data_IF_244763747399
#
_entry.id   IF_244763747399
#
_cell.length_a   1.000
_cell.length_b   1.000
_cell.length_c   1.000
_cell.angle_alpha   90.00
_cell.angle_beta   90.00
_cell.angle_gamma   90.00
#
_symmetry.space_group_name_H-M   'P 1'
#
loop_
_entity.id
_entity.type
_entity.pdbx_description
1 polymer ?
#
# COMPACT_ATOMS: atom_id res chain seq x y z
N UNK A 1 -5.56 2.50 34.68
CA UNK A 1 -3.69 2.65 34.22
C UNK A 1 -3.77 4.17 34.30
N UNK A 2 -2.86 4.66 34.57
CA UNK A 2 -2.19 6.11 34.81
C UNK A 2 -2.28 6.38 33.30
N UNK A 3 -2.86 7.76 32.93
CA UNK A 3 -2.94 8.34 31.04
C UNK A 3 -1.39 8.26 30.90
N UNK A 4 -0.30 9.27 31.33
CA UNK A 4 0.97 9.22 31.41
C UNK A 4 1.71 7.57 31.10
N UNK A 5 1.23 6.60 32.32
CA UNK A 5 1.91 5.25 31.65
C UNK A 5 1.02 4.64 30.46
N UNK A 6 -0.05 4.71 29.74
CA UNK A 6 -0.26 4.61 28.31
C UNK A 6 0.29 5.45 27.32
N UNK A 7 0.21 6.19 27.79
CA UNK A 7 1.28 7.64 26.57
C UNK A 7 2.46 6.69 26.41
N UNK A 8 3.52 6.67 27.65
CA UNK A 8 4.63 6.31 27.74
C UNK A 8 4.84 4.89 26.48
N UNK A 9 4.02 3.96 27.32
CA UNK A 9 3.73 2.74 26.22
C UNK A 9 3.69 2.85 24.88
N UNK A 10 3.02 3.58 24.67
CA UNK A 10 2.46 4.02 22.90
C UNK A 10 3.13 4.49 22.43
N UNK A 11 4.01 5.80 22.84
CA UNK A 11 5.25 6.14 22.21
C UNK A 11 6.44 5.26 22.15
N UNK A 12 6.70 4.22 23.46
CA UNK A 12 7.73 3.25 23.25
C UNK A 12 7.17 2.25 22.34
N UNK A 13 6.04 1.93 21.81
CA UNK A 13 5.76 0.93 21.14
C UNK A 13 6.17 1.14 19.48
N UNK A 14 5.72 2.81 19.26
CA UNK A 14 5.66 3.75 18.09
C UNK A 14 7.46 3.38 17.46
N UNK A 15 8.06 3.43 18.76
CA UNK A 15 9.74 3.85 18.37
C UNK A 15 10.38 2.16 18.22
N UNK A 16 10.01 1.34 18.81
CA UNK A 16 10.36 -0.19 18.46
C UNK A 16 9.55 -0.39 17.17
N UNK A 17 8.25 -0.35 17.17
CA UNK A 17 8.03 -0.59 15.49
C UNK A 17 8.74 0.43 14.44
N UNK A 18 8.63 1.23 14.56
CA UNK A 18 9.31 2.49 13.28
C UNK A 18 11.20 1.71 13.33
N UNK A 19 11.73 1.28 14.00
CA UNK A 19 12.97 0.63 14.07
C UNK A 19 12.67 -0.47 13.03
N UNK A 20 11.67 -1.33 13.83
CA UNK A 20 11.34 -2.60 12.80
C UNK A 20 10.91 -2.78 11.75
N UNK A 21 9.80 -2.08 11.56
CA UNK A 21 9.38 -1.55 9.91
C UNK A 21 10.35 -0.78 8.86
N UNK A 22 10.66 0.29 9.77
CA UNK A 22 11.79 1.14 8.70
C UNK A 22 13.11 0.40 7.93
N UNK A 23 13.81 -0.53 9.40
CA UNK A 23 15.27 -1.34 9.02
C UNK A 23 14.48 -2.60 8.00
N UNK A 24 13.71 -2.96 8.59
CA UNK A 24 12.88 -4.78 8.18
C UNK A 24 12.12 -4.67 6.43
N UNK A 25 11.59 -3.23 6.38
CA UNK A 25 11.17 -3.12 4.80
C UNK A 25 12.64 -3.45 3.87
N UNK A 26 13.62 -2.63 4.26
CA UNK A 26 14.92 -2.22 2.96
C UNK A 26 15.67 -3.84 3.55
N UNK A 27 15.68 -4.83 4.87
CA UNK A 27 15.87 -6.16 4.43
C UNK A 27 14.91 -7.03 3.65
N UNK A 28 14.02 -7.20 3.98
CA UNK A 28 12.82 -7.93 3.88
C UNK A 28 12.60 -7.74 2.09
N UNK A 29 12.29 -6.55 1.02
CA UNK A 29 12.71 -6.26 0.05
C UNK A 29 14.07 -7.12 -0.47
N UNK A 30 15.04 -6.81 0.52
CA UNK A 30 15.97 -7.50 -0.25
C UNK A 30 16.33 -9.00 -1.03
N UNK A 31 15.51 -9.73 0.36
CA UNK A 31 15.18 -10.94 0.48
C UNK A 31 14.25 -11.63 -0.16
N UNK A 32 12.94 -10.89 -0.52
CA UNK A 32 12.36 -11.17 -1.22
C UNK A 32 12.80 -12.62 -2.49
N UNK A 33 12.37 -13.66 -2.66
CA UNK A 33 12.59 -14.73 -4.02
C UNK A 33 12.13 -14.15 -4.71
N UNK A 34 13.23 -14.35 -5.81
CA UNK A 34 13.20 -13.96 -7.40
C UNK A 34 11.89 -14.69 -7.86
N UNK A 35 11.46 -15.52 -7.30
CA UNK A 35 10.32 -15.96 -8.38
C UNK A 35 9.04 -15.60 -7.79
N UNK A 36 8.64 -15.01 -7.13
CA UNK A 36 7.85 -14.11 -6.41
C UNK A 36 7.60 -12.64 -7.88
N UNK A 37 8.92 -12.61 -8.44
CA UNK A 37 8.19 -12.18 -9.52
C UNK A 37 8.02 -12.15 -10.67
N UNK A 38 7.95 -13.72 -11.23
CA UNK A 38 7.92 -14.33 -11.98
C UNK A 38 6.21 -14.08 -12.82
N UNK A 39 6.27 -13.71 -13.99
CA UNK A 39 4.88 -13.63 -14.26
C UNK A 39 4.63 -14.59 -15.50
N UNK A 40 3.43 -14.90 -15.83
CA UNK A 40 3.37 -15.75 -17.13
C UNK A 40 2.95 -15.15 -17.88
N UNK A 41 3.83 -15.19 -18.92
CA UNK A 41 4.12 -14.63 -20.02
C UNK A 41 2.76 -14.53 -20.93
N UNK A 42 2.50 -14.34 -22.16
CA UNK A 42 1.65 -14.95 -22.91
C UNK A 42 2.24 -15.89 -23.72
N UNK A 43 3.05 -16.38 -23.88
CA UNK A 43 3.90 -17.45 -24.59
C UNK A 43 3.12 -18.93 -23.68
N UNK A 44 2.89 -18.78 -21.97
CA UNK A 44 2.63 -19.59 -20.62
C UNK A 44 4.01 -20.00 -20.33
N UNK A 45 5.52 -19.23 -20.83
CA UNK A 45 6.77 -19.24 -19.99
C UNK A 45 6.63 -18.22 -19.28
N UNK A 46 7.16 -18.62 -17.46
CA UNK A 46 7.77 -17.72 -16.87
C UNK A 46 8.12 -16.44 -17.00
N UNK A 47 8.73 -15.18 -16.92
CA UNK A 47 9.13 -14.70 -17.47
C UNK A 47 9.51 -13.60 -16.11
N UNK A 48 11.23 -13.45 -16.02
CA UNK A 48 11.17 -12.69 -15.11
C UNK A 48 11.56 -10.96 -15.64
N UNK A 49 11.18 -9.98 -15.03
CA UNK A 49 11.59 -8.52 -15.40
C UNK A 49 13.00 -8.38 -15.24
N UNK A 50 13.67 -7.99 -16.77
CA UNK A 50 14.85 -8.23 -17.34
C UNK A 50 16.09 -7.63 -16.21
N UNK A 51 15.51 -6.65 -14.92
CA UNK A 51 16.38 -6.14 -13.77
C UNK A 51 16.61 -7.10 -13.04
N UNK A 52 15.65 -8.40 -12.95
CA UNK A 52 15.88 -9.46 -11.82
C UNK A 52 16.88 -10.85 -12.86
N UNK A 53 16.80 -10.67 -13.98
CA UNK A 53 17.30 -11.66 -14.57
C UNK A 53 18.71 -11.81 -14.39
N UNK A 54 19.41 -10.32 -14.39
CA UNK A 54 20.59 -10.11 -14.27
C UNK A 54 21.20 -10.36 -12.88
N UNK A 55 20.49 -10.51 -11.76
CA UNK A 55 21.02 -10.59 -10.67
C UNK A 55 21.04 -11.97 -9.80
N UNK A 56 20.68 -13.11 -10.70
CA UNK A 56 20.48 -14.48 -10.66
C UNK A 56 20.00 -14.84 -8.69
N UNK A 57 19.83 -15.96 -8.63
CA UNK A 57 19.32 -16.23 -7.44
C UNK A 57 20.27 -15.91 -6.07
N UNK A 58 21.32 -14.79 -6.14
CA UNK A 58 22.12 -14.40 -5.18
C UNK A 58 22.40 -13.15 -4.68
N UNK A 59 21.82 -12.94 -3.70
CA UNK A 59 21.90 -12.43 -2.58
C UNK A 59 22.60 -10.11 -3.11
N UNK A 60 22.22 -10.11 -4.52
CA UNK A 60 22.76 -8.96 -5.02
C UNK A 60 21.55 -7.60 -4.15
N UNK A 61 21.79 -6.78 -3.44
CA UNK A 61 20.90 -5.50 -3.10
C UNK A 61 20.25 -5.04 -3.91
N UNK A 62 18.96 -5.28 -3.65
CA UNK A 62 18.41 -4.83 -4.77
C UNK A 62 17.70 -2.93 -4.36
N UNK A 63 17.62 -2.82 -3.14
CA UNK A 63 17.61 -2.12 -2.71
C UNK A 63 18.49 -1.41 -1.42
N UNK A 64 19.57 -0.04 -1.84
CA UNK A 64 20.71 0.32 -1.05
C UNK A 64 20.22 0.28 0.41
N UNK A 65 20.89 0.13 1.29
CA UNK A 65 20.58 0.21 2.65
C UNK A 65 20.17 1.45 3.09
N UNK A 66 21.65 2.35 3.14
CA UNK A 66 21.76 3.80 3.05
C UNK A 66 21.49 4.27 1.92
N UNK A 67 20.40 5.75 1.59
CA UNK A 67 19.79 6.12 2.99
C UNK A 67 18.71 5.88 3.11
N UNK A 68 18.27 4.40 2.71
CA UNK A 68 16.76 3.80 2.64
C UNK A 68 16.12 3.52 4.08
N UNK A 69 16.80 2.91 4.73
CA UNK A 69 16.91 2.63 6.26
C UNK A 69 16.45 3.36 7.34
N UNK A 70 17.01 4.63 7.30
CA UNK A 70 17.01 5.96 7.87
C UNK A 70 15.42 6.64 7.40
N UNK A 71 15.27 6.89 5.86
CA UNK A 71 14.33 7.23 5.73
C UNK A 71 12.96 6.21 5.96
N UNK A 72 12.74 5.34 6.18
CA UNK A 72 11.67 4.46 6.81
C UNK A 72 11.49 4.51 7.62
N UNK A 73 12.68 4.58 8.80
CA UNK A 73 12.76 4.49 10.29
C UNK A 73 12.06 5.77 10.68
N UNK A 74 12.49 7.02 10.19
CA UNK A 74 12.15 8.15 10.15
C UNK A 74 10.75 8.67 9.93
N UNK A 75 9.83 8.14 8.58
CA UNK A 75 8.38 7.60 8.22
C UNK A 75 7.83 7.11 9.13
N UNK A 76 8.29 5.94 9.84
CA UNK A 76 7.80 4.83 10.59
C UNK A 76 7.27 5.68 11.90
N UNK A 77 8.76 6.24 12.47
CA UNK A 77 8.47 7.28 13.73
C UNK A 77 7.51 8.35 13.62
N UNK A 78 7.56 8.88 12.96
CA UNK A 78 6.72 10.19 13.22
C UNK A 78 5.27 10.08 12.65
N UNK A 79 4.77 8.97 11.81
CA UNK A 79 3.37 8.22 11.77
C UNK A 79 3.29 7.86 12.90
N UNK A 80 3.63 6.31 13.71
CA UNK A 80 3.67 5.88 14.96
C UNK A 80 3.33 7.20 16.43
N UNK A 81 4.74 7.97 16.14
CA UNK A 81 4.10 9.27 17.26
C UNK A 81 2.82 9.88 16.94
N UNK A 82 2.26 10.19 16.10
CA UNK A 82 1.41 11.06 15.73
C UNK A 82 -0.17 10.65 16.15
N UNK A 83 0.03 8.78 15.44
CA UNK A 83 -0.82 7.62 16.37
C UNK A 83 -1.42 7.60 17.51
N UNK A 84 0.11 7.72 18.20
CA UNK A 84 0.46 7.57 19.53
C UNK A 84 -0.46 8.33 20.26
N UNK A 85 -0.23 9.70 19.88
CA UNK A 85 -0.60 10.67 20.50
C UNK A 85 -2.32 10.89 20.39
N UNK A 86 -2.70 10.51 19.29
CA UNK A 86 -4.39 10.26 18.66
C UNK A 86 -4.95 9.46 19.02
N UNK A 87 -5.02 8.22 18.84
CA UNK A 87 -5.41 6.70 18.51
C UNK A 87 -5.58 5.92 19.88
N UNK A 88 -5.77 4.56 19.55
CA UNK A 88 -5.72 4.06 20.77
C UNK A 88 -4.15 3.11 20.73
N UNK A 89 -4.11 2.16 21.57
CA UNK A 89 -2.54 1.18 21.14
C UNK A 89 -3.13 0.29 19.94
N UNK A 90 -4.15 -0.30 20.39
CA UNK A 90 -4.39 -1.18 19.08
C UNK A 90 -4.38 -0.81 17.56
N UNK A 91 -4.88 0.16 17.60
CA UNK A 91 -5.19 0.87 16.29
C UNK A 91 -3.70 1.68 15.32
N UNK A 92 -3.08 2.16 16.27
CA UNK A 92 -1.71 2.15 16.27
C UNK A 92 -0.59 0.91 15.52
N UNK A 93 -1.18 0.00 16.10
CA UNK A 93 -0.03 -1.17 15.94
C UNK A 93 -0.92 -1.78 14.47
N UNK A 94 -1.99 -1.81 14.44
CA UNK A 94 -2.78 -2.22 12.97
C UNK A 94 -2.56 -1.32 11.71
N UNK A 95 -2.30 0.12 12.39
CA UNK A 95 -2.16 1.05 10.80
C UNK A 95 -0.40 0.90 10.63
N UNK A 96 0.29 0.40 11.26
CA UNK A 96 1.65 0.72 11.22
C UNK A 96 2.26 -0.72 10.68
N UNK A 97 1.17 -1.40 10.57
CA UNK A 97 1.57 -3.11 10.64
C UNK A 97 0.83 -2.90 8.76
N UNK A 98 -0.13 -2.31 8.82
CA UNK A 98 -0.87 -1.93 7.26
C UNK A 98 0.21 -1.33 6.50
N UNK A 99 0.65 -0.27 6.67
CA UNK A 99 1.23 0.63 6.36
C UNK A 99 3.04 0.11 6.00
N UNK A 100 3.61 -1.02 6.59
CA UNK A 100 4.51 -1.65 6.44
C UNK A 100 4.62 -2.78 4.78
N UNK A 101 3.04 -3.32 5.23
CA UNK A 101 3.30 -4.02 4.07
C UNK A 101 2.46 -3.20 2.34
N UNK A 102 2.02 -2.32 2.53
CA UNK A 102 1.30 -1.28 1.48
C UNK A 102 2.54 -0.63 0.93
N UNK A 103 3.58 -0.29 2.43
CA UNK A 103 4.78 0.14 1.34
C UNK A 103 6.04 -0.72 0.81
N UNK A 104 6.06 -2.54 1.25
CA UNK A 104 6.85 -3.57 0.26
C UNK A 104 6.05 -3.07 -0.93
N UNK A 105 4.62 -3.68 -1.27
CA UNK A 105 4.16 -3.13 -2.13
C UNK A 105 4.20 -2.02 -3.31
N UNK A 106 4.94 -1.02 -2.47
CA UNK A 106 4.91 0.14 -3.59
C UNK A 106 6.37 0.52 -4.12
N UNK A 107 7.32 -0.39 -2.86
CA UNK A 107 8.74 -0.76 -3.64
C UNK A 107 8.62 -1.33 -4.47
N UNK A 108 7.96 -2.77 -4.57
CA UNK A 108 7.71 -3.58 -5.76
C UNK A 108 7.40 -3.11 -7.10
N UNK A 109 5.60 -2.49 -6.77
CA UNK A 109 5.36 -1.80 -7.96
C UNK A 109 6.18 -0.58 -8.54
N UNK A 110 6.37 -0.16 -8.12
CA UNK A 110 7.14 1.38 -8.25
C UNK A 110 8.60 0.97 -9.21
N UNK A 111 9.37 -0.22 -8.54
CA UNK A 111 10.18 -0.80 -8.88
C UNK A 111 10.62 -1.98 -10.20
N UNK A 112 9.64 -2.95 -9.97
CA UNK A 112 9.61 -3.78 -11.14
C UNK A 112 8.29 -3.76 -11.57
N UNK A 113 7.23 -2.82 -11.46
CA UNK A 113 5.49 -3.17 -11.67
C UNK A 113 4.68 -4.59 -11.37
N UNK A 114 5.64 -5.41 -10.62
CA UNK A 114 5.23 -6.80 -10.18
C UNK A 114 5.25 -6.68 -8.88
N UNK A 115 4.14 -7.25 -8.57
CA UNK A 115 3.29 -7.03 -6.99
C UNK A 115 3.38 -8.63 -6.52
N UNK A 116 4.14 -9.33 -5.53
CA UNK A 116 3.93 -10.67 -5.48
C UNK A 116 2.43 -10.74 -4.85
N UNK A 117 1.58 -11.96 -5.14
CA UNK A 117 0.27 -12.13 -4.50
C UNK A 117 0.37 -12.44 -2.69
N UNK A 118 1.57 -12.66 -2.30
CA UNK A 118 2.07 -13.18 -1.16
C UNK A 118 1.62 -11.65 -0.14
N UNK A 119 1.79 -10.45 -0.46
CA UNK A 119 1.69 -8.98 0.03
C UNK A 119 0.28 -8.87 -0.12
N UNK A 120 -0.37 -9.30 -1.54
CA UNK A 120 -2.01 -8.67 -1.19
C UNK A 120 -2.76 -10.06 -0.21
N UNK A 121 -2.08 -10.98 -0.10
CA UNK A 121 -2.55 -11.87 0.89
C UNK A 121 -2.65 -11.26 2.51
N UNK A 122 -0.94 -11.15 2.59
CA UNK A 122 -0.87 -10.55 3.86
C UNK A 122 -1.97 -9.16 4.33
N UNK A 123 -1.64 -8.79 3.39
CA UNK A 123 -3.09 -7.15 3.88
C UNK A 123 -4.01 -7.19 3.67
N UNK A 124 -4.28 -8.59 2.66
CA UNK A 124 -6.16 -8.99 3.15
C UNK A 124 -6.18 -9.52 4.72
N UNK A 125 -5.31 -10.26 5.08
CA UNK A 125 -5.40 -10.88 6.34
C UNK A 125 -5.65 -9.74 7.71
N UNK A 126 -4.68 -9.06 7.59
CA UNK A 126 -4.09 -7.56 8.10
C UNK A 126 -5.46 -6.79 8.70
N UNK A 127 -6.77 -7.25 7.75
CA UNK A 127 -8.30 -6.79 8.07
C UNK A 127 -8.65 -7.07 9.65
N UNK A 128 -7.96 -8.08 9.79
CA UNK A 128 -8.20 -8.67 11.05
C UNK A 128 -8.15 -7.80 12.37
N UNK A 129 -6.93 -7.32 12.06
CA UNK A 129 -6.44 -5.72 12.96
C UNK A 129 -8.06 -5.06 13.21
N UNK A 130 -8.56 -4.57 12.22
CA UNK A 130 -9.51 -3.71 11.95
C UNK A 130 -10.78 -4.09 12.70
N UNK A 131 -11.29 -5.25 12.62
CA UNK A 131 -12.92 -5.57 12.26
C UNK A 131 -13.46 -5.29 14.12
N UNK A 132 -12.08 -4.96 14.78
CA UNK A 132 -13.06 -3.97 16.01
C UNK A 132 -13.50 -2.47 16.37
N UNK A 133 -12.82 -1.79 15.01
CA UNK A 133 -13.42 -0.52 14.94
C UNK A 133 -13.98 -0.47 13.28
N UNK A 134 -14.77 -1.47 13.36
CA UNK A 134 -16.05 -1.44 12.04
C UNK A 134 -17.23 -1.70 12.92
N UNK A 135 -18.21 -0.83 12.42
CA UNK A 135 -19.59 -0.59 13.23
C UNK A 135 -20.58 -1.76 12.79
N UNK A 136 -20.45 -2.24 11.43
CA UNK A 136 -20.49 -3.87 11.05
C UNK A 136 -19.93 -4.52 10.70
N UNK A 137 -20.88 -5.98 10.84
CA UNK A 137 -19.79 -7.29 10.91
C UNK A 137 -19.67 -7.19 9.25
N UNK A 138 -20.46 -6.78 7.70
CA UNK A 138 -20.40 -7.05 6.68
C UNK A 138 -20.01 -5.90 6.01
N UNK A 139 -19.57 -4.74 6.92
CA UNK A 139 -18.89 -3.65 6.14
C UNK A 139 -17.43 -3.99 5.36
N UNK A 140 -16.40 -4.92 6.14
CA UNK A 140 -15.02 -5.17 5.23
C UNK A 140 -15.80 -6.05 4.24
N UNK A 141 -16.70 -6.80 3.90
CA UNK A 141 -16.83 -7.83 2.86
C UNK A 141 -17.44 -6.62 1.72
N UNK A 142 -18.65 -5.69 2.34
CA UNK A 142 -18.64 -4.95 1.31
C UNK A 142 -17.55 -4.00 0.95
N UNK A 143 -16.84 -3.35 1.96
CA UNK A 143 -15.59 -2.13 1.31
C UNK A 143 -14.63 -3.29 0.16
N UNK A 144 -14.93 -4.65 0.26
CA UNK A 144 -14.16 -5.35 -0.74
C UNK A 144 -14.47 -5.27 -1.96
N UNK A 145 -15.95 -5.67 -1.85
CA UNK A 145 -16.09 -5.79 -3.46
C UNK A 145 -16.87 -4.21 -4.01
N UNK A 146 -16.46 -2.85 -3.41
CA UNK A 146 -17.03 -1.80 -4.01
C UNK A 146 -15.27 -1.44 -3.74
N UNK A 147 -14.37 -1.68 -3.23
CA UNK A 147 -12.82 -1.77 -3.46
C UNK A 147 -12.38 -2.05 -5.34
N UNK A 148 -12.73 -3.79 -5.33
CA UNK A 148 -12.90 -3.90 -6.73
C UNK A 148 -13.34 -3.83 -7.80
N UNK A 149 -14.78 -3.21 -7.41
CA UNK A 149 -15.35 -3.00 -8.46
C UNK A 149 -15.49 -1.40 -9.22
N UNK A 150 -14.87 -0.47 -8.43
CA UNK A 150 -14.29 0.44 -8.73
C UNK A 150 -13.09 0.73 -9.66
N UNK A 151 -12.07 -0.71 -8.94
CA UNK A 151 -11.20 -1.16 -10.36
C UNK A 151 -11.62 -1.13 -11.57
N UNK A 152 -12.69 -2.59 -11.07
CA UNK A 152 -12.83 -3.06 -12.74
C UNK A 152 -13.94 -1.79 -12.99
N UNK A 153 -14.44 -1.29 -13.01
CA UNK A 153 -14.74 0.05 -14.13
C UNK A 153 -14.17 0.89 -14.60
N UNK A 154 -12.74 0.98 -14.11
CA UNK A 154 -11.67 2.42 -14.61
C UNK A 154 -10.91 1.07 -15.60
N UNK A 155 -10.71 -0.42 -15.70
CA UNK A 155 -10.64 -1.81 -15.83
C UNK A 155 -11.35 -1.34 -17.56
N UNK A 156 -12.86 -1.62 -17.48
CA UNK A 156 -13.57 -1.37 -18.63
C UNK A 156 -13.92 0.12 -19.53
N UNK A 157 -13.63 0.81 -18.99
CA UNK A 157 -13.09 1.99 -19.08
C UNK A 157 -12.20 2.59 -20.22
N UNK A 158 -10.88 1.90 -19.72
CA UNK A 158 -9.62 1.63 -20.32
C UNK A 158 -9.46 1.06 -21.21
N UNK A 159 -10.05 0.02 -21.13
CA UNK A 159 -10.21 -1.20 -22.10
C UNK A 159 -11.09 -0.29 -23.90
N UNK A 160 -12.39 0.18 -23.50
CA UNK A 160 -13.08 0.83 -24.37
C UNK A 160 -12.39 1.82 -25.12
N UNK A 161 -11.93 2.83 -24.21
CA UNK A 161 -11.23 4.34 -24.98
C UNK A 161 -9.63 3.34 -25.60
N UNK A 162 -9.01 3.09 -24.83
CA UNK A 162 -7.65 2.95 -25.02
C UNK A 162 -7.70 1.83 -25.77
N UNK A 163 -8.11 0.49 -25.57
CA UNK A 163 -8.22 -0.84 -26.41
C UNK A 163 -6.96 -1.58 -26.20
N UNK A 164 -6.54 -1.17 -24.82
CA UNK A 164 -5.33 -1.82 -24.15
C UNK A 164 -5.24 -2.25 -23.08
N UNK A 165 -5.38 -3.05 -22.45
CA UNK A 165 -5.30 -3.22 -20.69
C UNK A 165 -4.28 -2.26 -19.88
N UNK A 166 -4.74 -1.62 -19.11
CA UNK A 166 -4.49 -0.39 -18.63
C UNK A 166 -3.97 -0.77 -16.91
N UNK A 167 -5.10 -1.76 -16.75
CA UNK A 167 -5.12 -1.84 -15.01
C UNK A 167 -4.45 -3.34 -14.87
N UNK A 168 -3.66 -3.88 -13.76
CA UNK A 168 -3.02 -4.91 -13.72
C UNK A 168 -3.73 -5.66 -12.29
N UNK A 169 -4.00 -7.18 -12.44
CA UNK A 169 -4.76 -7.84 -11.50
C UNK A 169 -4.11 -7.42 -10.03
N UNK A 170 -2.89 -7.13 -9.74
CA UNK A 170 -2.34 -6.51 -8.75
C UNK A 170 -3.20 -5.63 -8.07
N UNK A 171 -3.68 -4.39 -8.98
CA UNK A 171 -4.31 -3.48 -8.62
C UNK A 171 -5.37 -3.26 -7.86
N UNK A 172 -6.44 -4.64 -8.82
CA UNK A 172 -7.82 -5.10 -8.03
C UNK A 172 -7.88 -5.76 -6.51
N UNK A 173 -6.51 -6.81 -6.53
CA UNK A 173 -6.76 -7.57 -5.23
C UNK A 173 -6.14 -6.10 -4.18
N UNK A 174 -5.42 -5.06 -4.13
CA UNK A 174 -4.52 -4.56 -3.65
C UNK A 174 -6.01 -3.52 -2.83
N UNK A 175 -6.84 -2.86 -3.70
CA UNK A 175 -7.84 -2.51 -3.69
C UNK A 175 -8.97 -3.29 -2.84
N UNK A 176 -9.06 -4.26 -3.15
CA UNK A 176 -10.08 -5.43 -2.59
C UNK A 176 -9.66 -5.52 -1.17
N UNK A 177 -8.30 -5.49 -0.81
CA UNK A 177 -7.72 -5.90 0.50
C UNK A 177 -7.79 -4.83 1.18
N UNK A 178 -7.77 -3.77 0.57
CA UNK A 178 -7.56 -2.16 1.34
C UNK A 178 -9.49 -2.02 1.87
N UNK A 179 -10.36 -2.87 1.04
CA UNK A 179 -11.53 -2.21 1.08
C UNK A 179 -11.83 -3.45 2.63
N UNK A 180 -11.33 -4.19 2.17
CA UNK A 180 -11.65 -5.19 3.98
C UNK A 180 -11.04 -4.48 5.30
N UNK A 181 -10.21 -3.24 5.07
CA UNK A 181 -9.83 -2.56 6.08
C UNK A 181 -10.77 -1.70 6.45
N UNK A 182 -10.77 -0.94 5.01
CA UNK A 182 -11.66 0.53 5.61
C UNK A 182 -12.93 0.93 5.30
N UNK A 183 -13.77 -0.49 5.13
CA UNK A 183 -15.17 -0.43 4.51
C UNK A 183 -15.00 0.13 3.28
N UNK A 184 -16.84 0.27 3.02
CA UNK A 184 -17.18 0.76 1.68
C UNK A 184 -17.40 2.16 1.78
N UNK A 185 -17.28 3.09 2.35
CA UNK A 185 -16.84 4.31 2.33
C UNK A 185 -15.39 5.08 2.71
N UNK A 186 -15.06 4.24 3.36
CA UNK A 186 -13.33 4.80 2.98
C UNK A 186 -13.13 4.20 2.05
N UNK A 187 -12.82 2.65 1.20
CA UNK A 187 -12.28 2.37 0.27
C UNK A 187 -12.38 3.78 -1.25
N UNK A 188 -13.79 4.06 -0.86
CA UNK A 188 -14.00 5.10 -2.37
C UNK A 188 -12.91 6.33 -2.19
N UNK A 189 -13.36 6.67 -1.08
CA UNK A 189 -12.56 8.29 -0.66
C UNK A 189 -10.70 7.96 -0.77
N UNK A 190 -10.36 6.56 -0.47
CA UNK A 190 -9.07 5.90 -0.65
C UNK A 190 -8.40 6.29 -2.62
N UNK A 191 -9.27 5.19 -3.08
CA UNK A 191 -9.57 5.23 -4.30
C UNK A 191 -9.29 6.60 -4.82
N UNK A 192 -10.50 7.39 -5.00
CA UNK A 192 -10.34 8.85 -5.23
C UNK A 192 -8.74 9.53 -5.21
N UNK A 193 -8.38 9.64 -4.00
CA UNK A 193 -7.56 10.15 -3.23
C UNK A 193 -5.94 9.96 -4.13
N UNK A 194 -5.67 8.69 -4.29
CA UNK A 194 -5.18 7.39 -5.05
C UNK A 194 -5.14 7.94 -6.63
N UNK A 195 -6.23 8.12 -6.96
CA UNK A 195 -6.31 8.74 -8.58
C UNK A 195 -5.83 10.19 -8.61
N UNK A 196 -6.66 11.14 -7.55
CA UNK A 196 -5.93 12.33 -7.60
C UNK A 196 -4.82 12.57 -7.76
N UNK A 197 -3.43 12.31 -6.99
CA UNK A 197 -2.22 12.02 -6.68
C UNK A 197 -1.71 11.23 -7.74
N UNK A 198 -1.90 10.31 -8.30
CA UNK A 198 -1.38 9.68 -10.05
C UNK A 198 -1.61 11.11 -11.11
N UNK A 199 -2.68 11.63 -10.73
CA UNK A 199 -3.36 12.68 -11.71
C UNK A 199 -2.22 13.81 -11.76
N UNK A 200 -2.32 14.11 -10.49
CA UNK A 200 -1.55 15.29 -10.63
C UNK A 200 0.34 15.15 -10.86
N UNK A 201 0.46 13.71 -10.77
CA UNK A 201 2.02 13.39 -10.60
C UNK A 201 2.01 13.08 -12.30
N UNK A 202 1.09 12.49 -13.12
CA UNK A 202 0.94 12.88 -14.30
C UNK A 202 0.93 14.00 -14.92
N UNK A 203 -0.05 14.70 -14.99
CA UNK A 203 -0.09 16.27 -15.16
C UNK A 203 1.32 16.92 -15.47
N UNK A 204 2.46 16.66 -13.96
CA UNK A 204 3.44 17.74 -13.77
C UNK A 204 4.58 16.65 -14.61
N UNK A 205 4.35 15.30 -14.91
CA UNK A 205 5.22 14.76 -16.09
C UNK A 205 5.02 15.48 -17.58
N UNK A 206 3.57 15.34 -17.78
CA UNK A 206 3.03 16.25 -19.17
C UNK A 206 3.28 17.86 -19.46
N UNK A 207 3.22 18.75 -18.16
CA UNK A 207 3.56 19.55 -18.46
C UNK A 207 4.84 19.84 -18.68
N UNK A 208 5.93 19.02 -18.11
CA UNK A 208 7.78 18.74 -18.31
C UNK A 208 7.77 18.52 -19.14
N UNK A 209 6.84 18.34 -19.84
CA UNK A 209 7.19 17.46 -21.61
C UNK A 209 8.04 16.04 -21.12
N UNK A 210 7.96 15.37 -20.08
CA UNK A 210 8.65 14.37 -19.83
C UNK A 210 7.52 13.09 -19.76
N UNK A 211 6.71 13.13 -20.23
CA UNK A 211 5.29 12.04 -20.05
C UNK A 211 5.64 11.12 -21.55
N UNK A 212 6.31 9.73 -21.81
CA UNK A 212 6.47 9.19 -22.51
C UNK A 212 4.87 8.82 -23.49
N UNK A 213 4.72 8.42 -24.30
CA UNK A 213 3.37 7.93 -25.36
C UNK A 213 2.94 6.69 -25.08
N UNK A 214 3.38 5.83 -24.19
CA UNK A 214 3.46 4.95 -23.47
C UNK A 214 3.16 4.52 -22.12
N UNK A 215 3.82 5.09 -20.97
CA UNK A 215 4.21 5.26 -19.84
C UNK A 215 3.25 4.85 -19.37
N UNK A 216 3.48 3.55 -18.82
CA UNK A 216 2.30 3.51 -17.39
C UNK A 216 3.12 3.74 -15.66
N UNK A 217 2.45 4.32 -14.83
CA UNK A 217 2.68 4.87 -13.92
C UNK A 217 2.49 3.65 -12.93
N UNK A 218 2.79 3.66 -11.41
CA UNK A 218 2.91 2.60 -10.59
C UNK A 218 1.76 3.21 -9.83
N UNK A 219 0.58 2.63 -9.33
CA UNK A 219 -0.36 2.78 -9.05
C UNK A 219 0.11 2.68 -7.27
N UNK A 220 0.22 1.51 -6.54
CA UNK A 220 0.44 1.16 -5.23
C UNK A 220 1.05 2.48 -4.82
N UNK A 221 2.29 2.77 -5.11
CA UNK A 221 2.86 4.08 -4.55
C UNK A 221 2.23 5.31 -4.19
N UNK A 222 1.06 5.66 -5.16
CA UNK A 222 0.37 6.64 -4.75
C UNK A 222 -1.24 6.45 -3.53
N UNK A 223 -1.17 5.16 -3.68
CA UNK A 223 -2.20 4.56 -2.98
C UNK A 223 -2.00 4.20 -1.56
N UNK A 224 -0.30 4.32 -1.06
CA UNK A 224 0.32 4.51 -0.07
C UNK A 224 0.24 5.73 0.39
N UNK A 225 0.48 6.68 -0.09
CA UNK A 225 0.74 7.85 0.12
C UNK A 225 -0.91 8.67 0.42
N UNK A 226 -1.78 8.63 -0.77
CA UNK A 226 -3.48 8.04 0.29
C UNK A 226 -3.98 7.49 1.26
N UNK A 227 -3.32 6.77 1.42
CA UNK A 227 -3.54 5.03 2.75
C UNK A 227 -2.97 6.08 3.97
N UNK A 228 -1.95 6.75 4.31
CA UNK A 228 -0.90 7.47 4.93
C UNK A 228 -1.84 8.80 5.36
N UNK A 229 -2.49 9.46 4.48
CA UNK A 229 -3.35 10.62 4.72
C UNK A 229 -4.79 10.11 5.20
N UNK A 230 -5.11 8.74 4.58
CA UNK A 230 -6.42 8.24 5.36
C UNK A 230 -6.48 8.27 6.61
N UNK A 231 -5.31 7.41 7.49
CA UNK A 231 -5.00 6.75 8.66
C UNK A 231 -5.04 7.75 9.52
N UNK A 232 -4.34 8.96 8.94
CA UNK A 232 -3.80 10.61 9.89
C UNK A 232 -4.89 11.27 10.24
N UNK A 233 -5.82 11.08 9.19
CA UNK A 233 -6.93 12.55 9.01
C UNK A 233 -8.35 12.03 9.11
N UNK A 234 -8.51 11.10 7.82
CA UNK A 234 -9.52 10.79 7.56
C UNK A 234 -10.50 9.52 7.95
N UNK A 235 -9.74 8.73 8.71
CA UNK A 235 -10.19 7.43 9.71
C UNK A 235 -11.50 8.07 10.38
N UNK A 236 -11.33 8.68 11.42
CA UNK A 236 -12.29 9.47 12.25
C UNK A 236 -13.76 10.48 11.66
N UNK A 237 -13.18 11.09 10.60
CA UNK A 237 -14.14 11.79 9.57
C UNK A 237 -15.16 10.99 8.93
N UNK A 238 -14.51 10.16 8.78
CA UNK A 238 -15.39 8.78 7.61
C UNK A 238 -16.76 8.74 8.67
N UNK A 239 -15.77 7.75 9.69
CA UNK A 239 -16.79 7.09 10.86
C UNK A 239 -17.73 8.19 11.21
N UNK A 240 -17.91 9.54 11.34
CA UNK A 240 -18.35 10.01 11.79
C UNK A 240 -19.46 10.79 10.67
N UNK A 241 -19.02 10.99 9.20
CA UNK A 241 -19.80 11.54 8.17
C UNK A 241 -20.99 10.15 7.58
N UNK A 242 -20.61 9.22 7.61
CA UNK A 242 -21.68 8.09 7.15
C UNK A 242 -22.49 7.50 8.36
N UNK A 243 -22.38 7.62 9.37
CA UNK A 243 -23.03 7.35 10.44
C UNK A 243 -24.05 8.87 11.33
#
# INVERSE_FOLDING_TARGET
MNSYILLGIKIFTAIVLAVIFGNGSVVMFNRIPTHWFEEIGEDGQNSLPSELQDLGDGTRQRLSSTPWKYVFTGYFGIIGIFLALRFSLQYEIAVLFVLAIVLEMAICDGKYRIVPDTFSILLAVSALGFVGFQERWWEPVAGAVTGGFLVLIVYFFGKIIYRKEIIGGADLKFFAALGLITGSGGIVILFLGTQLLMGVHALTLALRKRLEKNQTLPLIPYGFAALTVYFLFLWDVISFIIF
#
